data_IF_472364524837
#
_entry.id   IF_472364524837
#
_cell.length_a   1.000
_cell.length_b   1.000
_cell.length_c   1.000
_cell.angle_alpha   90.00
_cell.angle_beta   90.00
_cell.angle_gamma   90.00
#
_symmetry.space_group_name_H-M   'P 1'
#
loop_
_entity.id
_entity.type
_entity.pdbx_description
1 polymer ?
#
# COMPACT_ATOMS: atom_id res chain seq x y z
N UNK A 1 -25.02 -7.75 -7.01
CA UNK A 1 -23.82 -9.31 -6.42
C UNK A 1 -23.72 -7.33 -4.97
N UNK A 2 -23.28 -6.77 -5.21
CA UNK A 2 -22.79 -5.91 -4.47
C UNK A 2 -23.70 -4.94 -3.40
N UNK A 3 -25.28 -4.72 -4.12
CA UNK A 3 -26.09 -3.96 -3.77
C UNK A 3 -26.84 -5.11 -2.26
N UNK A 4 -26.50 -6.30 -2.51
CA UNK A 4 -26.49 -7.02 -1.57
C UNK A 4 -25.95 -7.30 -0.45
N UNK A 5 -24.44 -7.28 -0.79
CA UNK A 5 -23.25 -7.20 0.22
C UNK A 5 -23.42 -5.56 0.81
N UNK A 6 -23.97 -4.85 0.59
CA UNK A 6 -23.92 -3.14 1.27
C UNK A 6 -25.19 -3.55 2.00
N UNK A 7 -26.17 -4.17 1.62
CA UNK A 7 -27.57 -4.48 2.56
C UNK A 7 -26.98 -4.88 4.01
N UNK A 8 -26.70 -6.16 3.67
CA UNK A 8 -26.16 -6.98 4.77
C UNK A 8 -24.80 -6.57 5.91
N UNK A 9 -23.90 -5.49 5.41
CA UNK A 9 -22.89 -5.26 6.08
C UNK A 9 -23.45 -4.22 7.07
N UNK A 10 -23.06 -4.01 8.22
CA UNK A 10 -23.57 -3.22 9.56
C UNK A 10 -22.98 -2.01 9.40
N UNK A 11 -23.18 -1.21 9.88
CA UNK A 11 -22.40 0.50 10.04
C UNK A 11 -20.99 0.31 9.71
N UNK A 12 -20.70 -0.59 11.11
CA UNK A 12 -18.78 -0.47 11.18
C UNK A 12 -18.11 -0.98 10.04
N UNK A 13 -18.86 -1.98 9.45
CA UNK A 13 -18.00 -2.92 8.47
C UNK A 13 -18.15 -1.85 7.12
N UNK A 14 -19.15 -0.74 6.90
CA UNK A 14 -19.57 0.14 5.85
C UNK A 14 -18.35 1.07 6.06
N UNK A 15 -18.24 1.65 7.78
CA UNK A 15 -17.07 2.56 7.70
C UNK A 15 -15.87 2.06 7.51
N UNK A 16 -15.40 1.00 7.81
CA UNK A 16 -14.46 -0.19 7.86
C UNK A 16 -14.29 0.10 6.16
N UNK A 17 -14.71 -0.03 4.98
CA UNK A 17 -14.89 0.09 3.12
C UNK A 17 -14.34 1.74 3.36
N UNK A 18 -14.84 2.22 3.88
CA UNK A 18 -14.46 3.70 3.42
C UNK A 18 -13.31 4.28 4.12
N UNK A 19 -13.24 3.85 5.13
CA UNK A 19 -11.54 4.47 5.52
C UNK A 19 -10.39 4.09 5.40
N UNK A 20 -9.25 5.12 6.04
CA UNK A 20 -7.63 4.79 5.41
C UNK A 20 -7.00 5.26 5.70
N UNK A 21 -7.24 4.82 7.51
CA UNK A 21 -7.00 5.33 8.88
C UNK A 21 -5.48 4.64 9.34
N UNK A 22 -5.13 3.50 8.64
CA UNK A 22 -3.80 2.85 8.87
C UNK A 22 -2.94 3.02 7.56
N UNK A 23 -1.82 3.39 8.07
CA UNK A 23 -0.88 3.55 7.01
C UNK A 23 -0.42 2.25 6.59
N UNK A 24 0.30 2.04 5.38
CA UNK A 24 0.50 0.58 5.24
C UNK A 24 1.50 0.30 5.76
N UNK A 25 2.89 0.90 6.17
CA UNK A 25 4.18 0.69 7.06
C UNK A 25 3.64 0.35 7.94
N UNK A 26 2.57 0.26 9.21
CA UNK A 26 1.92 0.08 10.21
C UNK A 26 1.35 -1.21 10.13
N UNK A 27 1.30 -1.92 9.31
CA UNK A 27 0.10 -2.99 8.69
C UNK A 27 1.70 -4.20 9.12
N UNK A 28 3.16 -4.22 9.36
CA UNK A 28 3.77 -5.20 9.27
C UNK A 28 5.28 -4.53 9.91
N UNK A 29 5.52 -6.00 10.80
CA UNK A 29 7.07 -5.62 11.56
C UNK A 29 8.11 -6.77 10.49
N UNK A 30 9.40 -6.33 10.71
CA UNK A 30 10.07 -7.68 10.56
C UNK A 30 10.92 -7.61 11.85
N UNK A 31 10.48 -8.97 11.90
CA UNK A 31 11.14 -9.34 13.40
C UNK A 31 12.20 -10.63 12.79
N UNK A 32 13.68 -10.44 13.55
CA UNK A 32 14.63 -11.60 13.08
C UNK A 32 14.63 -11.99 11.44
N UNK A 33 14.55 -10.92 10.99
CA UNK A 33 14.92 -11.40 9.47
C UNK A 33 13.38 -11.69 8.67
N UNK A 34 12.21 -11.66 9.84
CA UNK A 34 10.72 -12.08 8.69
C UNK A 34 9.87 -11.41 8.99
N UNK A 35 8.94 -11.39 7.97
CA UNK A 35 7.56 -10.46 8.05
C UNK A 35 6.53 -10.96 8.67
N UNK A 36 6.04 -9.95 10.06
CA UNK A 36 4.98 -10.42 10.57
C UNK A 36 3.65 -9.46 10.52
N UNK A 37 2.48 -9.72 10.99
CA UNK A 37 1.56 -8.56 10.80
C UNK A 37 1.41 -8.23 12.25
N UNK A 38 1.43 -6.52 12.63
CA UNK A 38 1.22 -5.56 13.91
C UNK A 38 0.24 -6.24 14.36
N UNK A 39 -0.02 -5.76 15.97
CA UNK A 39 -1.21 -6.28 16.57
C UNK A 39 -2.15 -4.98 16.08
N UNK A 40 -1.78 -3.81 15.75
CA UNK A 40 -2.39 -2.74 15.56
C UNK A 40 -3.26 -2.63 14.30
N UNK A 41 -2.50 -3.93 13.22
CA UNK A 41 -3.80 -3.97 12.28
C UNK A 41 -4.24 -5.05 12.35
N UNK A 42 -4.17 -6.28 12.98
CA UNK A 42 -4.85 -7.07 13.09
C UNK A 42 -6.26 -6.75 14.32
N UNK A 43 -5.84 -5.92 15.09
CA UNK A 43 -7.26 -5.47 15.94
C UNK A 43 -7.85 -4.40 15.14
N UNK A 44 -7.22 -3.33 14.25
CA UNK A 44 -7.76 -2.98 13.24
C UNK A 44 -8.64 -3.52 11.94
N UNK A 45 -8.61 -4.59 11.74
CA UNK A 45 -9.56 -5.76 11.20
C UNK A 45 -9.87 -5.96 11.25
N UNK A 46 -10.02 -6.00 13.00
CA UNK A 46 -11.03 -7.17 14.06
C UNK A 46 -12.27 -6.45 13.84
N UNK A 47 -11.87 -5.14 14.58
CA UNK A 47 -12.77 -4.00 14.74
C UNK A 47 -13.11 -3.66 14.22
N UNK A 48 -13.00 -3.38 12.43
CA UNK A 48 -13.89 -2.79 11.51
C UNK A 48 -14.72 -3.66 10.46
N UNK A 49 -14.43 -5.35 10.42
CA UNK A 49 -14.55 -6.46 9.92
C UNK A 49 -14.21 -6.16 8.58
N UNK A 50 -12.78 -5.67 8.70
CA UNK A 50 -11.86 -5.31 7.13
C UNK A 50 -11.48 -4.26 6.92
N UNK A 51 -10.75 -3.74 6.14
CA UNK A 51 -9.86 -2.65 5.23
C UNK A 51 -10.48 -1.95 3.93
N UNK A 52 -10.68 -0.60 3.95
CA UNK A 52 -10.74 -0.57 2.34
C UNK A 52 -10.22 -0.27 1.67
N UNK A 53 -8.82 0.24 2.43
CA UNK A 53 -7.79 1.03 1.46
C UNK A 53 -6.48 0.80 2.75
N UNK A 54 -5.51 0.79 1.98
CA UNK A 54 -4.33 1.21 2.94
C UNK A 54 -3.31 1.91 1.84
N UNK A 55 -2.47 2.75 2.57
CA UNK A 55 -1.88 3.48 1.79
C UNK A 55 -0.44 3.35 2.16
N UNK A 56 0.16 3.25 1.12
CA UNK A 56 2.08 3.32 1.76
C UNK A 56 2.64 2.06 2.37
N UNK A 57 2.70 0.92 1.44
CA UNK A 57 3.09 -0.57 2.64
C UNK A 57 4.20 -0.70 2.06
N UNK A 58 4.55 0.30 0.92
CA UNK A 58 6.21 -0.26 0.40
C UNK A 58 6.59 1.23 0.84
N UNK A 59 6.22 2.13 1.63
CA UNK A 59 6.55 3.14 1.83
C UNK A 59 8.34 3.04 2.34
N UNK A 60 8.94 4.27 2.04
CA UNK A 60 10.24 3.95 2.50
C UNK A 60 10.77 5.35 3.05
N UNK A 61 10.69 5.97 3.43
CA UNK A 61 11.23 7.52 4.05
C UNK A 61 11.54 8.06 5.17
N UNK A 62 11.79 9.20 5.53
CA UNK A 62 12.23 9.42 7.03
C UNK A 62 11.09 10.06 7.91
N UNK A 63 9.47 10.00 7.26
CA UNK A 63 8.71 10.23 7.75
C UNK A 63 7.80 8.45 8.55
N UNK A 64 8.14 7.77 7.49
CA UNK A 64 7.50 6.36 7.81
C UNK A 64 8.21 5.93 8.88
N UNK A 65 10.08 6.46 9.09
CA UNK A 65 10.74 5.89 9.40
C UNK A 65 11.02 4.30 8.78
N UNK A 66 10.83 4.24 8.10
CA UNK A 66 10.88 2.26 7.07
C UNK A 66 12.41 3.09 6.74
N UNK A 67 13.45 1.78 6.38
CA UNK A 67 14.81 2.12 5.98
C UNK A 67 15.12 0.50 5.54
N UNK A 68 16.33 0.01 5.12
CA UNK A 68 16.78 -0.64 4.47
C UNK A 68 17.01 -2.06 5.43
N UNK A 69 16.75 -1.91 7.12
CA UNK A 69 16.61 -2.48 7.79
C UNK A 69 14.93 -3.35 8.40
N UNK A 70 14.52 -2.07 8.20
CA UNK A 70 12.96 -2.38 8.80
C UNK A 70 11.88 -2.83 7.66
N UNK A 71 12.29 -1.95 6.35
CA UNK A 71 11.39 -1.97 5.63
C UNK A 71 11.30 -3.52 4.44
N UNK A 72 10.33 -3.17 3.08
CA UNK A 72 10.16 -4.10 2.39
C UNK A 72 10.73 -4.27 0.97
N UNK A 73 12.08 -5.30 0.94
CA UNK A 73 12.36 -5.18 -0.33
C UNK A 73 11.60 -5.96 -1.63
N UNK A 74 12.48 -5.14 -2.50
CA UNK A 74 11.48 -5.66 -4.17
C UNK A 74 11.32 -6.74 -4.11
N UNK A 75 12.04 -7.87 -3.86
CA UNK A 75 11.47 -9.16 -3.42
C UNK A 75 10.53 -9.80 -2.72
N UNK A 76 10.87 -8.97 -1.46
CA UNK A 76 9.91 -9.35 -0.54
C UNK A 76 8.19 -8.30 -0.69
N UNK A 77 8.02 -8.08 -1.27
CA UNK A 77 6.63 -6.92 -1.65
C UNK A 77 5.62 -7.80 -1.73
N UNK A 78 5.78 -8.54 -2.40
CA UNK A 78 4.79 -10.00 -2.80
C UNK A 78 4.17 -10.52 -1.82
N UNK A 79 4.97 -10.71 -0.96
CA UNK A 79 4.81 -11.70 0.58
C UNK A 79 4.22 -11.47 0.76
N UNK A 80 5.00 -9.71 1.88
CA UNK A 80 4.13 -9.18 2.58
C UNK A 80 2.95 -8.78 2.35
N UNK A 81 2.60 -7.91 0.98
CA UNK A 81 1.27 -7.38 0.48
C UNK A 81 -0.06 -8.73 0.52
N UNK A 82 0.48 -10.15 -0.07
CA UNK A 82 -0.19 -11.34 0.20
C UNK A 82 -0.67 -11.59 1.62
N UNK A 83 0.22 -11.40 2.51
CA UNK A 83 -0.10 -11.86 4.11
C UNK A 83 -0.90 -10.98 4.90
N UNK A 84 -0.79 -9.77 3.75
CA UNK A 84 -1.91 -8.38 4.68
C UNK A 84 -3.34 -8.62 3.93
N UNK A 85 -3.61 -8.95 2.58
CA UNK A 85 -4.33 -9.51 2.00
C UNK A 85 -5.68 -10.44 2.03
N UNK A 86 -4.42 -11.29 2.27
CA UNK A 86 -5.08 -12.67 2.95
C UNK A 86 -5.83 -12.77 4.86
N UNK A 87 -4.65 -11.97 5.46
CA UNK A 87 -5.08 -12.00 6.64
C UNK A 87 -6.55 -10.61 6.48
N UNK A 88 -6.80 -9.84 5.86
CA UNK A 88 -8.03 -9.71 5.52
C UNK A 88 -9.06 -10.29 4.94
N UNK A 89 -8.71 -10.89 4.04
CA UNK A 89 -10.09 -12.25 3.70
C UNK A 89 -10.76 -13.22 4.73
N UNK A 90 -9.22 -13.59 5.35
CA UNK A 90 -9.59 -14.49 6.34
C UNK A 90 -10.49 -14.26 7.48
N UNK A 91 -10.37 -12.49 7.68
CA UNK A 91 -10.97 -12.39 9.31
C UNK A 91 -11.98 -10.97 9.03
N UNK A 92 -12.53 -11.07 7.73
CA UNK A 92 -13.77 -10.37 7.52
C UNK A 92 -15.12 -11.05 6.84
N UNK A 93 -16.42 -10.92 7.32
CA UNK A 93 -17.29 -11.30 6.82
C UNK A 93 -17.74 -11.64 4.93
N UNK A 94 -17.22 -10.94 4.29
CA UNK A 94 -17.10 -10.51 3.04
C UNK A 94 -16.18 -10.75 2.38
N UNK A 95 -14.94 -11.19 2.91
CA UNK A 95 -13.70 -11.11 2.26
C UNK A 95 -12.92 -10.47 0.99
N UNK A 96 -13.49 -8.83 1.14
CA UNK A 96 -13.40 -7.73 0.68
C UNK A 96 -11.70 -7.80 0.60
N UNK A 97 -10.78 -7.59 -0.19
CA UNK A 97 -9.56 -7.42 0.01
C UNK A 97 -9.52 -5.52 -0.21
N UNK A 98 -8.37 -5.02 0.51
CA UNK A 98 -8.18 -3.68 0.11
C UNK A 98 -8.07 -2.65 -0.98
N UNK A 99 -7.84 -1.90 -1.34
CA UNK A 99 -7.36 -1.00 -2.13
C UNK A 99 -5.76 -0.68 -1.50
N UNK A 100 -4.83 -0.95 -2.25
CA UNK A 100 -3.55 -0.57 -1.79
C UNK A 100 -3.29 0.56 -3.00
N UNK A 101 -2.99 1.65 -2.32
CA UNK A 101 -2.29 2.79 -3.14
C UNK A 101 -1.11 3.54 -2.43
N UNK A 102 -0.51 3.83 -3.65
CA UNK A 102 1.24 4.37 -3.28
C UNK A 102 1.03 5.78 -3.58
N UNK A 103 2.26 6.35 -3.65
CA UNK A 103 2.58 7.64 -3.93
C UNK A 103 3.52 8.02 -4.85
N UNK A 104 3.14 8.97 -5.81
CA UNK A 104 4.80 8.90 -6.45
C UNK A 104 5.07 10.65 -6.95
N UNK A 105 4.88 11.38 -6.10
CA UNK A 105 5.30 12.54 -6.07
C UNK A 105 6.23 12.75 -6.58
N UNK A 106 7.68 12.36 -6.52
CA UNK A 106 9.13 12.22 -7.10
C UNK A 106 9.60 11.02 -7.13
N UNK A 107 9.10 10.14 -7.67
CA UNK A 107 9.13 8.60 -7.64
C UNK A 107 8.53 7.90 -6.64
N UNK A 108 8.39 6.79 -6.52
CA UNK A 108 8.07 5.58 -5.71
C UNK A 108 9.15 5.85 -4.92
N UNK A 109 8.01 5.99 -3.46
CA UNK A 109 8.89 6.09 -1.42
C UNK A 109 9.28 4.85 -1.69
N UNK A 110 9.60 4.08 -2.10
CA UNK A 110 10.04 2.45 -1.55
C UNK A 110 11.54 1.97 -1.67
N UNK A 111 12.30 0.92 -1.36
CA UNK A 111 13.28 0.36 -1.41
C UNK A 111 13.61 0.36 -2.68
N UNK A 112 14.61 0.91 -3.23
CA UNK A 112 15.09 0.52 -4.44
C UNK A 112 14.72 1.42 -5.85
N UNK A 113 13.54 1.89 -6.04
CA UNK A 113 12.64 2.60 -6.39
C UNK A 113 13.36 3.87 -6.91
N UNK A 114 13.20 4.16 -8.24
CA UNK A 114 13.69 5.56 -8.72
C UNK A 114 13.70 6.76 -8.32
N UNK A 115 14.09 7.97 -7.73
CA UNK A 115 13.69 8.98 -6.96
C UNK A 115 13.58 10.39 -8.43
N UNK A 116 12.60 10.94 -8.48
CA UNK A 116 12.95 11.54 -9.72
C UNK A 116 12.74 12.79 -9.31
N UNK A 117 13.15 14.21 -9.84
CA UNK A 117 12.05 15.48 -9.10
C UNK A 117 10.48 15.39 -9.24
N UNK A 118 10.21 16.23 -8.24
CA UNK A 118 8.44 16.51 -7.84
C UNK A 118 7.87 17.18 -9.51
N UNK A 119 6.84 16.80 -9.49
CA UNK A 119 6.40 16.88 -10.76
C UNK A 119 6.35 18.71 -11.07
N UNK A 120 6.02 19.82 -10.39
CA UNK A 120 6.56 20.72 -10.35
C UNK A 120 7.67 21.09 -11.26
N UNK A 121 8.98 20.88 -10.58
CA UNK A 121 9.99 20.93 -10.93
C UNK A 121 10.13 20.55 -12.34
N UNK A 122 9.81 18.97 -12.85
CA UNK A 122 9.86 18.39 -14.23
C UNK A 122 8.80 19.08 -15.29
N UNK A 123 7.69 19.94 -14.89
CA UNK A 123 6.78 20.45 -15.31
C UNK A 123 7.89 21.63 -15.99
N UNK A 124 8.48 22.44 -15.49
CA UNK A 124 9.39 23.78 -15.26
C UNK A 124 10.57 23.01 -16.43
N UNK A 125 10.66 22.12 -17.29
CA UNK A 125 11.40 21.90 -18.30
C UNK A 125 10.69 22.42 -19.49
N UNK A 126 9.71 22.43 -19.46
CA UNK A 126 8.95 22.42 -20.72
C UNK A 126 8.79 21.41 -21.66
N UNK A 127 9.21 20.27 -21.29
CA UNK A 127 9.44 19.14 -22.27
C UNK A 127 8.51 18.48 -21.71
N UNK A 128 7.20 17.73 -22.59
CA UNK A 128 6.31 16.87 -22.14
C UNK A 128 6.57 15.21 -22.30
N UNK A 129 7.91 15.47 -23.65
CA UNK A 129 8.36 13.82 -24.08
C UNK A 129 9.03 13.66 -23.35
N UNK A 130 9.62 14.38 -22.47
CA UNK A 130 10.74 14.02 -21.34
C UNK A 130 9.44 13.55 -19.98
N UNK A 131 8.80 14.19 -19.71
CA UNK A 131 8.02 13.89 -18.59
C UNK A 131 7.25 12.68 -19.23
N UNK A 132 6.73 12.24 -20.09
CA UNK A 132 6.26 11.01 -20.44
C UNK A 132 7.23 10.37 -20.34
N UNK A 133 8.47 9.99 -20.78
CA UNK A 133 9.58 8.95 -20.60
C UNK A 133 9.80 8.90 -18.89
N UNK A 134 9.81 9.63 -18.48
CA UNK A 134 9.90 9.87 -16.99
C UNK A 134 9.04 9.20 -16.39
N UNK A 135 7.45 9.40 -16.41
CA UNK A 135 6.69 8.84 -15.98
C UNK A 135 6.38 7.28 -16.00
N UNK A 136 6.74 7.10 -16.92
CA UNK A 136 6.90 5.75 -17.71
C UNK A 136 7.52 4.67 -17.09
N UNK A 137 8.38 5.54 -17.02
CA UNK A 137 9.79 4.57 -16.61
C UNK A 137 9.22 3.79 -14.82
N UNK A 138 8.58 4.73 -13.88
CA UNK A 138 8.47 5.12 -12.70
C UNK A 138 6.86 3.68 -12.45
N UNK A 139 5.80 3.91 -13.79
CA UNK A 139 4.98 2.86 -13.97
C UNK A 139 5.17 1.68 -14.13
N UNK A 140 6.70 1.32 -15.23
CA UNK A 140 6.90 0.17 -14.87
C UNK A 140 7.62 -0.69 -13.63
N UNK A 141 8.21 0.37 -13.25
CA UNK A 141 8.57 -0.17 -11.71
C UNK A 141 7.80 -0.82 -10.79
N UNK A 142 6.49 0.50 -10.74
CA UNK A 142 5.06 -0.08 -10.35
C UNK A 142 4.58 -1.21 -10.53
N UNK A 143 4.48 -1.36 -12.21
CA UNK A 143 3.88 -2.56 -12.92
C UNK A 143 3.99 -4.04 -12.38
N UNK A 144 6.01 -3.53 -12.09
CA UNK A 144 6.74 -4.79 -12.07
C UNK A 144 6.64 -5.21 -10.24
N UNK A 145 6.49 -4.71 -9.36
CA UNK A 145 5.69 -4.52 -8.11
C UNK A 145 4.96 -5.51 -7.51
N UNK A 146 3.56 -5.07 -8.90
CA UNK A 146 2.18 -5.55 -9.08
C UNK A 146 1.97 -6.86 -9.29
N UNK A 147 2.93 -7.38 -10.41
CA UNK A 147 2.42 -8.28 -11.20
C UNK A 147 3.67 -9.84 -10.59
N UNK A 148 4.07 -9.18 -9.96
CA UNK A 148 4.90 -10.15 -8.68
C UNK A 148 4.15 -10.85 -7.92
#
# INVERSE_FOLDING_TARGET
MIEKIVKEMTLKEKVGQLNQHLYGWQCYQKVNGKYELTDLFKEHVKEYGGVGAIYGILRADAWSQINRENGISREDSKIVITMIQEYIKKHSRFEIPALISEECVHGHMALGAPVIPTNLAMGMTWNPDLMERITHNVNVFLYILESL
#
